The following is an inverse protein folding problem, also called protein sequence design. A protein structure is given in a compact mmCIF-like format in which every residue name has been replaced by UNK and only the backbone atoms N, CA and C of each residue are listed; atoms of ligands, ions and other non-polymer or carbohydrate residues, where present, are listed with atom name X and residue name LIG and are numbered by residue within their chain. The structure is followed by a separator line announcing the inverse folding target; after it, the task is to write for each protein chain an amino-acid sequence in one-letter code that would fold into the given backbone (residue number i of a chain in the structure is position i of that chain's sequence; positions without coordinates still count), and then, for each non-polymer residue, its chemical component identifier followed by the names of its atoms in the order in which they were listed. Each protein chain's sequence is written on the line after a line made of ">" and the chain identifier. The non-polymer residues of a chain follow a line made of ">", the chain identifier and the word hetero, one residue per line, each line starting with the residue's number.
data_IF_053501023540
#
_entry.id   IF_053501023540
#
_cell.length_a   1.000
_cell.length_b   1.000
_cell.length_c   1.000
_cell.angle_alpha   90.00
_cell.angle_beta   90.00
_cell.angle_gamma   90.00
#
_symmetry.space_group_name_H-M   'P 1'
#
loop_
_entity.id
_entity.type
_entity.pdbx_description
1 polymer ?
#
# COMPACT_ATOMS: atom_id res chain seq x y z
N UNK A 1 -5.67 19.89 -8.99
CA UNK A 1 -4.83 20.21 -7.52
C UNK A 1 -3.25 18.91 -7.85
N UNK A 2 -2.24 19.13 -7.54
CA UNK A 2 -1.42 18.27 -7.71
C UNK A 2 -1.24 17.97 -6.59
N UNK A 3 -0.47 16.62 -6.17
CA UNK A 3 -0.37 15.96 -4.73
C UNK A 3 1.07 15.47 -4.64
N UNK A 4 1.05 14.93 -3.25
CA UNK A 4 1.99 14.70 -2.72
C UNK A 4 2.18 13.19 -1.82
N UNK A 5 2.44 12.04 -2.57
CA UNK A 5 2.29 10.84 -2.12
C UNK A 5 3.70 10.29 -1.43
N UNK A 6 2.88 9.64 -0.45
CA UNK A 6 4.36 8.76 0.34
C UNK A 6 4.30 7.40 -0.22
N UNK A 7 5.14 6.44 0.03
CA UNK A 7 5.33 4.80 -0.13
C UNK A 7 6.51 4.88 0.91
N UNK A 8 5.67 3.60 2.08
CA UNK A 8 6.45 3.21 2.90
C UNK A 8 6.80 2.06 2.71
N UNK A 9 8.23 1.48 2.47
CA UNK A 9 8.50 0.07 1.48
C UNK A 9 8.89 0.22 0.35
N UNK A 10 10.20 -0.12 -0.41
CA UNK A 10 10.22 0.01 -1.44
C UNK A 10 10.49 -1.43 -1.75
N UNK A 11 9.92 -2.31 -1.40
CA UNK A 11 9.93 -3.66 -2.43
C UNK A 11 8.93 -3.59 -3.85
N UNK A 12 8.44 -4.77 -4.11
CA UNK A 12 8.29 -4.97 -5.51
C UNK A 12 6.98 -4.48 -5.46
N UNK A 13 5.71 -4.65 -4.17
CA UNK A 13 4.13 -3.95 -4.73
C UNK A 13 4.44 -2.37 -4.20
N UNK A 14 5.16 -1.96 -3.19
CA UNK A 14 5.70 -0.44 -3.36
C UNK A 14 5.95 0.32 -4.75
N UNK A 15 6.80 0.08 -5.17
CA UNK A 15 7.40 -0.03 -6.32
C UNK A 15 6.28 0.30 -7.48
N UNK A 16 5.29 -0.60 -7.60
CA UNK A 16 4.74 -0.61 -8.43
C UNK A 16 3.42 0.62 -8.15
N UNK A 17 2.62 0.70 -7.00
CA UNK A 17 2.18 1.54 -6.53
C UNK A 17 2.55 3.00 -6.93
N UNK A 18 4.06 3.19 -6.53
CA UNK A 18 4.66 4.32 -7.06
C UNK A 18 4.48 5.05 -8.19
N UNK A 19 4.29 3.93 -9.02
CA UNK A 19 4.69 4.19 -10.91
C UNK A 19 3.42 4.57 -10.98
N UNK A 20 2.04 3.77 -10.27
CA UNK A 20 0.57 3.83 -10.56
C UNK A 20 0.57 5.45 -9.75
N UNK A 21 1.13 6.08 -8.71
CA UNK A 21 1.26 7.49 -8.48
C UNK A 21 1.49 8.53 -9.89
N UNK A 22 2.67 7.80 -10.42
CA UNK A 22 3.60 8.59 -11.12
C UNK A 22 2.69 8.90 -12.70
N UNK A 23 2.33 7.81 -12.73
CA UNK A 23 1.39 7.69 -14.30
C UNK A 23 -0.06 8.31 -14.12
N UNK A 24 -0.92 7.95 -13.02
CA UNK A 24 -2.24 8.23 -12.80
C UNK A 24 -2.76 8.93 -11.98
N UNK A 25 -1.75 9.45 -10.80
CA UNK A 25 -2.22 10.09 -9.66
C UNK A 25 -1.68 11.54 -9.72
N UNK A 26 -1.88 11.97 -11.12
CA UNK A 26 -1.56 13.45 -10.53
C UNK A 26 -0.11 13.84 -9.87
N UNK A 27 0.57 13.27 -9.65
CA UNK A 27 1.36 13.31 -8.77
C UNK A 27 2.21 14.61 -8.36
N UNK A 28 2.61 15.50 -7.49
CA UNK A 28 3.60 16.05 -8.10
C UNK A 28 4.85 15.81 -7.69
N UNK A 29 4.64 15.07 -6.16
CA UNK A 29 6.34 14.67 -5.59
C UNK A 29 5.74 13.24 -4.94
N UNK A 30 6.59 12.21 -5.17
CA UNK A 30 6.36 11.35 -4.10
C UNK A 30 7.68 10.68 -3.58
N UNK A 31 7.43 9.83 -2.56
CA UNK A 31 8.78 9.82 -1.55
C UNK A 31 8.48 8.50 -1.56
N UNK A 32 9.55 7.79 -1.64
CA UNK A 32 9.64 6.46 -1.35
C UNK A 32 10.55 6.05 -0.21
N UNK A 33 10.40 6.07 0.83
CA UNK A 33 11.13 5.34 1.93
C UNK A 33 11.08 3.95 2.56
N UNK A 34 12.42 3.59 2.79
CA UNK A 34 12.52 1.90 2.97
C UNK A 34 13.64 2.33 4.27
N UNK A 35 13.95 1.26 4.74
CA UNK A 35 14.86 1.02 6.01
C UNK A 35 16.32 0.92 5.38
N UNK A 36 16.39 0.07 4.02
CA UNK A 36 17.28 0.23 3.23
C UNK A 36 17.30 1.28 2.12
N UNK A 37 18.48 2.75 2.50
CA UNK A 37 18.03 3.58 1.61
C UNK A 37 18.54 3.54 -0.16
N UNK A 38 19.31 2.72 -0.26
CA UNK A 38 19.89 2.10 -1.49
C UNK A 38 18.49 1.66 -2.47
N UNK A 39 17.81 0.65 -1.67
CA UNK A 39 16.71 0.14 -2.33
C UNK A 39 15.80 0.92 -2.53
N UNK A 40 15.49 2.43 -1.70
CA UNK A 40 14.79 3.62 -1.80
C UNK A 40 15.21 4.18 -3.05
N UNK A 41 16.51 4.68 -3.01
CA UNK A 41 16.81 5.71 -4.44
C UNK A 41 17.18 5.05 -5.89
N UNK A 42 17.07 3.34 -5.50
CA UNK A 42 16.87 2.38 -6.68
C UNK A 42 15.59 2.72 -7.30
N UNK A 43 14.61 2.46 -6.39
CA UNK A 43 13.51 2.72 -6.98
C UNK A 43 12.83 4.00 -7.38
N UNK A 44 12.90 5.01 -6.70
CA UNK A 44 12.57 6.44 -7.10
C UNK A 44 13.83 6.53 -8.81
N UNK A 45 15.02 6.49 -9.19
CA UNK A 45 15.36 5.92 -10.28
C UNK A 45 14.38 5.48 -11.18
N UNK A 46 14.32 4.66 -10.84
CA UNK A 46 13.36 3.43 -11.51
C UNK A 46 12.50 4.13 -12.39
N UNK A 47 11.22 4.66 -10.84
CA UNK A 47 9.81 5.71 -11.32
C UNK A 47 10.26 6.44 -12.47
N UNK A 48 11.43 7.04 -12.24
CA UNK A 48 11.61 8.74 -12.85
C UNK A 48 11.96 8.47 -14.15
N UNK A 49 12.81 7.04 -14.37
CA UNK A 49 13.43 6.55 -15.34
C UNK A 49 11.97 6.35 -16.72
N UNK A 50 10.69 5.69 -15.95
CA UNK A 50 9.32 4.90 -16.99
C UNK A 50 8.71 5.90 -17.10
N UNK A 51 8.92 6.93 -16.29
CA UNK A 51 7.69 8.24 -16.52
C UNK A 51 8.59 9.18 -17.00
N UNK A 52 9.86 9.27 -17.29
CA UNK A 52 10.20 10.36 -18.41
C UNK A 52 10.40 12.04 -17.43
N UNK A 53 10.37 11.84 -16.24
CA UNK A 53 10.12 13.31 -15.36
C UNK A 53 10.51 12.64 -13.68
N UNK A 54 11.35 13.83 -13.46
CA UNK A 54 11.82 13.97 -12.02
C UNK A 54 10.63 13.70 -10.78
N UNK A 55 9.90 13.11 -10.43
CA UNK A 55 8.74 13.24 -9.80
C UNK A 55 8.95 12.46 -8.44
N UNK A 56 9.85 11.49 -8.37
CA UNK A 56 10.39 10.55 -7.28
C UNK A 56 11.35 10.64 -6.39
N UNK A 57 11.30 10.91 -4.94
CA UNK A 57 12.51 10.85 -4.35
C UNK A 57 12.51 10.08 -3.62
N UNK A 58 13.58 9.92 -2.65
CA UNK A 58 13.94 8.64 -1.44
C UNK A 58 14.48 9.36 -0.28
N UNK A 59 14.16 8.72 1.40
CA UNK A 59 14.47 8.61 2.22
C UNK A 59 14.62 7.18 2.87
N UNK A 60 15.51 7.05 3.64
CA UNK A 60 15.94 6.45 5.10
C UNK A 60 14.53 6.10 5.66
N UNK A 61 14.00 5.33 6.39
CA UNK A 61 12.87 5.20 7.12
C UNK A 61 12.43 3.81 7.76
N UNK A 62 12.80 4.06 9.39
CA UNK A 62 12.82 2.68 10.00
C UNK A 62 11.11 2.60 10.41
N UNK A 63 10.44 1.98 9.87
CA UNK A 63 8.84 1.64 10.20
C UNK A 63 8.51 1.06 12.16
N UNK A 64 9.90 0.68 12.75
CA UNK A 64 9.32 0.93 13.57
C UNK A 64 9.32 1.93 14.69
N UNK A 65 10.31 3.09 14.07
CA UNK A 65 10.13 4.53 14.59
C UNK A 65 8.60 5.57 14.61
N UNK A 66 8.07 5.21 15.24
CA UNK A 66 6.49 5.94 14.99
C UNK A 66 6.62 7.34 14.94
N UNK A 67 7.29 8.17 15.71
CA UNK A 67 7.95 9.48 15.14
C UNK A 67 8.25 9.93 14.26
N UNK A 68 9.85 8.76 13.92
CA UNK A 68 9.78 9.29 12.46
C UNK A 68 8.69 8.86 11.17
N UNK A 69 7.90 7.78 11.57
CA UNK A 69 6.55 7.50 10.38
C UNK A 69 5.91 8.83 10.17
N UNK A 70 5.29 9.34 11.40
CA UNK A 70 4.39 10.12 11.39
C UNK A 70 5.15 11.65 10.81
N UNK A 71 6.60 11.69 11.23
CA UNK A 71 7.07 13.33 10.61
C UNK A 71 7.27 13.10 8.82
N UNK A 72 7.56 11.93 8.41
CA UNK A 72 7.54 10.97 7.31
C UNK A 72 5.96 11.77 6.41
N UNK A 73 4.91 11.47 7.08
CA UNK A 73 3.86 11.07 6.73
C UNK A 73 3.10 13.28 6.77
N UNK A 74 3.75 13.91 7.59
CA UNK A 74 3.36 15.43 7.87
C UNK A 74 3.40 16.01 5.74
N UNK A 75 2.21 16.44 5.60
CA UNK A 75 1.99 16.90 4.60
C UNK A 75 2.18 16.48 3.41
N UNK A 76 2.23 15.01 3.45
CA UNK A 76 1.39 14.08 2.44
C UNK A 76 -0.24 14.58 1.90
N UNK A 77 -0.23 13.86 0.81
CA UNK A 77 -1.61 14.03 0.60
C UNK A 77 -2.05 12.53 0.88
N UNK A 78 -1.67 11.35 0.40
CA UNK A 78 -1.66 10.11 0.83
C UNK A 78 -0.52 9.28 0.65
N UNK A 79 -0.28 8.66 1.14
CA UNK A 79 0.59 7.04 1.69
C UNK A 79 0.08 6.11 1.60
N UNK A 80 1.12 5.12 1.01
CA UNK A 80 0.76 3.93 0.89
C UNK A 80 1.66 3.11 1.61
N UNK A 81 1.72 1.83 2.55
CA UNK A 81 2.15 1.74 3.49
C UNK A 81 2.35 -0.35 2.67
N UNK A 82 3.88 -0.24 1.90
CA UNK A 82 3.66 -1.40 1.21
C UNK A 82 4.62 -1.99 2.60
N UNK A 83 4.43 -2.42 3.25
CA UNK A 83 5.29 -3.51 4.59
C UNK A 83 4.76 -4.59 5.25
N UNK A 84 5.08 -5.34 6.16
CA UNK A 84 4.60 -6.27 6.57
C UNK A 84 3.32 -6.49 7.83
N UNK A 85 2.39 -6.43 7.38
CA UNK A 85 1.68 -6.47 8.15
C UNK A 85 1.43 -5.97 9.21
N UNK A 86 2.44 -6.23 10.64
CA UNK A 86 2.89 -6.56 11.95
C UNK A 86 2.69 -4.74 11.99
N UNK A 87 3.06 -4.08 11.02
CA UNK A 87 3.42 -2.09 11.07
C UNK A 87 1.99 -1.42 10.56
N UNK A 88 1.07 -2.22 10.19
CA UNK A 88 -0.27 -1.29 9.78
C UNK A 88 -0.76 -0.93 11.03
N UNK A 89 -0.99 -1.71 11.91
CA UNK A 89 -2.08 -0.48 12.93
C UNK A 89 -1.20 0.88 13.63
N UNK A 90 0.25 0.51 13.61
CA UNK A 90 0.84 1.50 14.52
C UNK A 90 1.21 2.92 12.86
N UNK A 91 1.29 2.02 11.57
CA UNK A 91 1.46 3.12 10.58
C UNK A 91 -0.20 3.54 10.49
N UNK A 92 -1.27 3.23 10.70
CA UNK A 92 -2.59 3.49 10.96
C UNK A 92 -2.59 4.79 12.10
N UNK A 93 -2.52 4.64 13.37
CA UNK A 93 -2.29 5.57 13.99
C UNK A 93 -1.28 6.90 13.71
N UNK A 94 -0.03 6.61 13.05
CA UNK A 94 1.01 7.87 12.33
C UNK A 94 -0.28 8.70 11.79
N UNK A 95 -0.80 7.80 10.57
CA UNK A 95 -1.35 8.76 9.17
C UNK A 95 -2.65 9.24 10.09
N UNK A 96 -3.41 9.17 11.28
CA UNK A 96 -4.31 9.41 11.52
C UNK A 96 -3.77 10.89 12.67
N UNK A 97 -2.81 10.76 13.22
CA UNK A 97 -1.73 11.83 13.97
C UNK A 97 -1.17 12.82 13.22
N UNK A 98 -0.79 12.30 11.60
CA UNK A 98 -0.38 13.45 10.90
C UNK A 98 -1.01 13.99 10.21
N UNK A 99 -2.90 13.05 9.51
CA UNK A 99 -3.83 14.13 8.94
C UNK A 99 -3.14 13.62 7.29
N UNK A 100 -3.01 12.22 7.30
CA UNK A 100 -2.67 11.55 6.08
C UNK A 100 -3.53 10.72 5.25
N UNK A 101 -4.50 10.48 4.07
CA UNK A 101 -4.81 9.39 3.95
C UNK A 101 -4.20 8.24 3.73
N UNK A 102 -3.97 7.06 3.93
CA UNK A 102 -3.85 5.68 4.08
C UNK A 102 -4.05 4.92 3.48
N UNK A 103 -3.83 3.67 2.42
CA UNK A 103 -3.79 2.20 2.03
C UNK A 103 -3.20 1.36 2.33
N UNK A 104 -2.90 0.20 2.75
CA UNK A 104 -1.80 -0.64 2.85
C UNK A 104 -2.50 -2.24 2.06
N UNK A 105 -1.35 -2.87 1.84
CA UNK A 105 -1.45 -4.38 1.29
C UNK A 105 -2.19 -5.56 2.08
N UNK A 106 -2.63 -5.29 3.62
CA UNK A 106 -3.05 -6.28 4.16
C UNK A 106 -2.18 -6.66 4.75
N UNK A 107 -2.78 -8.42 5.08
CA UNK A 107 -1.88 -9.73 5.06
C UNK A 107 -2.15 -10.32 6.25
N UNK A 108 -3.47 -10.15 7.18
CA UNK A 108 -3.64 -10.37 8.77
C UNK A 108 -5.30 -9.73 8.88
N UNK A 109 -6.01 -10.48 8.52
CA UNK A 109 -7.62 -10.22 9.54
C UNK A 109 -7.47 -9.63 10.42
N UNK A 110 -6.80 -9.90 11.66
CA UNK A 110 -6.78 -9.65 12.97
C UNK A 110 -6.09 -8.46 12.89
N UNK A 111 -5.02 -7.73 12.09
CA UNK A 111 -4.95 -6.44 12.47
C UNK A 111 -5.71 -5.61 11.31
N UNK A 112 -6.23 -5.96 10.60
CA UNK A 112 -7.19 -5.35 9.66
C UNK A 112 -8.68 -4.75 10.45
N UNK A 113 -8.86 -5.92 11.46
CA UNK A 113 -9.81 -4.87 12.54
C UNK A 113 -9.70 -4.73 13.89
N UNK A 114 -8.48 -4.16 13.74
CA UNK A 114 -7.34 -3.29 14.86
C UNK A 114 -7.82 -2.26 13.94
N UNK A 115 -7.19 -1.88 12.39
CA UNK A 115 -7.37 -0.45 11.68
C UNK A 115 -8.94 -0.26 11.87
N UNK A 116 -9.76 -1.24 11.58
CA UNK A 116 -11.22 -0.87 11.54
C UNK A 116 -11.65 -0.23 12.88
N UNK A 117 -11.21 -0.51 13.91
CA UNK A 117 -11.35 0.27 15.37
C UNK A 117 -11.16 1.59 15.64
N UNK A 118 -10.16 2.03 14.60
CA UNK A 118 -9.92 3.59 14.60
C UNK A 118 -10.25 4.80 13.95
N UNK A 119 -11.85 3.89 13.35
CA UNK A 119 -12.60 4.93 12.11
C UNK A 119 -13.04 6.04 12.89
N UNK A 120 -13.43 5.84 14.48
CA UNK A 120 -13.85 7.37 14.65
C UNK A 120 -12.71 8.38 14.75
N UNK A 121 -11.46 7.64 15.18
CA UNK A 121 -10.43 8.86 14.91
C UNK A 121 -9.84 9.38 13.52
N UNK A 122 -9.88 8.59 12.56
CA UNK A 122 -9.90 8.57 11.31
C UNK A 122 -10.76 9.54 10.65
N UNK A 123 -12.01 9.39 10.92
CA UNK A 123 -12.96 10.66 11.13
C UNK A 123 -12.41 11.70 11.15
N UNK A 124 -12.47 11.95 12.77
CA UNK A 124 -12.42 12.92 13.50
C UNK A 124 -10.88 13.85 12.77
N UNK A 125 -9.56 12.90 12.77
CA UNK A 125 -8.70 13.39 11.56
C UNK A 125 -9.17 14.04 9.96
N UNK A 126 -10.75 13.89 10.08
CA UNK A 126 -10.73 14.07 8.03
C UNK A 126 -10.22 13.03 7.47
N UNK A 127 -9.45 12.24 7.92
CA UNK A 127 -8.81 10.98 6.83
C UNK A 127 -9.73 10.07 6.29
N UNK A 128 -8.71 9.30 5.26
CA UNK A 128 -9.38 7.70 4.59
C UNK A 128 -8.63 7.17 5.30
N UNK A 129 -9.20 5.55 5.87
CA UNK A 129 -8.05 4.80 6.03
C UNK A 129 -8.68 3.55 5.55
N UNK A 130 -8.19 2.86 4.16
CA UNK A 130 -8.45 1.70 3.87
C UNK A 130 -7.47 0.47 3.54
N UNK A 131 -7.48 -0.31 4.76
CA UNK A 131 -6.77 -1.78 4.45
C UNK A 131 -7.24 -2.69 3.30
N UNK A 132 -6.44 -3.71 3.55
CA UNK A 132 -6.28 -4.79 3.01
C UNK A 132 -6.29 -4.50 0.94
N UNK A 133 -5.78 -3.13 0.58
CA UNK A 133 -5.99 -2.96 -0.83
C UNK A 133 -4.69 -3.61 -1.84
N UNK A 134 -4.15 -5.01 -1.53
CA UNK A 134 -3.77 -5.89 -1.97
C UNK A 134 -4.09 -6.66 -3.57
N UNK A 135 -3.97 -8.18 -3.54
CA UNK A 135 -4.83 -8.71 -4.54
C UNK A 135 -5.58 -10.08 -3.83
N UNK A 136 -4.84 -10.35 -2.78
CA UNK A 136 -5.67 -11.49 -1.83
C UNK A 136 -4.61 -10.99 -0.39
N UNK A 137 -5.57 -10.69 0.37
CA UNK A 137 -7.24 -10.06 0.28
C UNK A 137 -6.69 -8.76 -0.33
N UNK A 138 -7.89 -7.78 -0.82
CA UNK A 138 -8.14 -6.81 -1.58
C UNK A 138 -8.97 -7.06 -3.20
N UNK A 139 -8.13 -7.01 -4.27
CA UNK A 139 -9.10 -6.89 -5.55
C UNK A 139 -10.03 -8.79 -5.67
N UNK A 140 -9.24 -9.20 -4.93
CA UNK A 140 -10.33 -10.35 -5.02
C UNK A 140 -11.71 -10.09 -4.37
N UNK A 141 -11.08 -9.67 -3.39
CA UNK A 141 -12.62 -9.55 -2.19
C UNK A 141 -13.72 -8.42 -3.69
N UNK A 142 -13.12 -7.52 -3.54
CA UNK A 142 -14.13 -6.35 -4.61
C UNK A 142 -14.94 -6.84 -5.76
N UNK A 143 -13.96 -8.02 -6.36
CA UNK A 143 -14.34 -8.82 -7.00
C UNK A 143 -15.62 -9.64 -7.10
N UNK A 144 -15.13 -10.29 -5.84
CA UNK A 144 -16.08 -11.05 -4.85
C UNK A 144 -17.98 -10.11 -4.79
N UNK A 145 -17.53 -9.27 -4.26
CA UNK A 145 -18.60 -8.33 -3.69
C UNK A 145 -19.34 -8.14 -5.04
N UNK A 146 -18.44 -7.72 -6.13
CA UNK A 146 -18.88 -7.15 -7.53
C UNK A 146 -19.81 -7.88 -8.33
N UNK A 147 -19.19 -9.53 -7.98
CA UNK A 147 -19.99 -10.63 -8.60
C UNK A 147 -21.33 -11.06 -7.62
N UNK A 148 -21.29 -10.55 -6.56
CA UNK A 148 -22.59 -10.96 -5.64
C UNK A 148 -23.30 -10.09 -6.08
N UNK A 149 -23.10 -8.58 -6.50
CA UNK A 149 -24.08 -7.54 -6.84
C UNK A 149 -24.91 -7.38 -8.23
N UNK A 150 -24.38 -8.74 -8.79
CA UNK A 150 -24.76 -8.53 -10.48
C UNK A 150 -26.26 -9.67 -9.99
N UNK A 151 -26.38 -10.40 -9.47
CA UNK A 151 -27.62 -11.29 -8.76
C UNK A 151 -28.32 -10.88 -7.95
N UNK A 152 -29.67 -11.10 -7.54
CA UNK A 152 -30.83 -10.47 -6.66
C UNK A 152 -30.54 -11.33 -5.31
N UNK A 153 -30.38 -12.64 -5.16
CA UNK A 153 -29.95 -13.18 -4.45
C UNK A 153 -28.67 -14.09 -4.11
N UNK A 154 -27.62 -13.97 -3.65
CA UNK A 154 -26.10 -14.60 -3.76
C UNK A 154 -26.33 -15.35 -2.69
N UNK A 155 -26.14 -17.05 -3.38
CA UNK A 155 -26.26 -18.28 -2.38
C UNK A 155 -24.66 -18.23 -1.64
N UNK A 156 -23.74 -18.45 -2.42
CA UNK A 156 -22.38 -18.95 -2.51
C UNK A 156 -21.31 -17.77 -3.13
N UNK A 157 -20.45 -18.20 -2.96
CA UNK A 157 -19.42 -17.22 -3.41
C UNK A 157 -17.93 -17.61 -3.35
N UNK A 158 -17.52 -18.51 -4.20
CA UNK A 158 -16.09 -19.21 -3.79
C UNK A 158 -15.01 -18.56 -4.73
N UNK A 159 -13.33 -18.19 -4.53
CA UNK A 159 -12.75 -17.57 -5.11
C UNK A 159 -11.68 -18.02 -4.49
N UNK A 160 -10.79 -18.22 -5.48
CA UNK A 160 -9.53 -19.24 -5.88
C UNK A 160 -8.49 -17.83 -6.14
N UNK A 161 -7.45 -17.95 -6.09
CA UNK A 161 -6.34 -17.06 -5.66
C UNK A 161 -4.81 -17.79 -5.48
N UNK A 162 -3.81 -17.14 -6.37
CA UNK A 162 -2.79 -17.47 -6.53
C UNK A 162 -1.88 -17.23 -7.62
N UNK A 163 0.00 -16.82 -7.09
CA UNK A 163 0.62 -16.79 -7.72
C UNK A 163 1.51 -17.82 -7.83
N UNK A 164 1.83 -17.99 -9.13
CA UNK A 164 2.34 -19.46 -10.01
C UNK A 164 3.47 -19.07 -11.04
N UNK A 165 4.66 -19.65 -10.89
CA UNK A 165 5.20 -19.68 -12.35
C UNK A 165 4.59 -19.73 -13.34
N UNK A 166 5.27 -18.64 -14.50
CA UNK A 166 4.72 -19.29 -15.62
C UNK A 166 5.57 -20.61 -16.25
N UNK A 167 6.40 -20.84 -15.57
CA UNK A 167 6.99 -21.57 -16.13
C UNK A 167 7.37 -22.80 -14.86
N UNK A 168 6.48 -23.78 -14.34
CA UNK A 168 7.15 -24.84 -13.32
C UNK A 168 7.72 -25.32 -13.14
N UNK A 169 8.85 -25.12 -12.12
CA UNK A 169 9.99 -26.26 -11.91
C UNK A 169 10.30 -27.30 -11.07
N UNK A 170 10.60 -28.81 -11.24
CA UNK A 170 10.03 -29.51 -9.70
C UNK A 170 11.10 -29.15 -8.89
N UNK A 171 10.81 -29.65 -7.75
CA UNK A 171 9.81 -30.90 -7.04
C UNK A 171 8.25 -29.62 -7.10
N UNK A 172 8.71 -29.01 -6.69
CA UNK A 172 7.16 -27.78 -6.16
C UNK A 172 6.16 -27.60 -7.02
N UNK A 173 7.29 -27.30 -8.09
CA UNK A 173 5.88 -26.66 -9.51
C UNK A 173 5.60 -24.84 -8.66
N UNK A 174 6.53 -24.52 -7.67
CA UNK A 174 6.25 -23.51 -6.95
C UNK A 174 7.61 -22.30 -7.01
N UNK A 175 7.32 -21.26 -6.78
CA UNK A 175 8.91 -20.09 -6.73
C UNK A 175 8.44 -19.07 -5.52
N UNK A 176 9.77 -19.21 -4.95
CA UNK A 176 9.69 -17.84 -4.12
C UNK A 176 11.05 -17.26 -4.37
N UNK A 177 10.23 -15.83 -4.45
CA UNK A 177 11.23 -14.66 -5.39
C UNK A 177 11.62 -13.78 -4.38
#
# INVERSE_FOLDING_TARGET
>A
MRYRYGVIGAGRQGVAAAFDFARFGDADEIVLADIDETAARAAAKRINGLVGNEVASACALDGRDRAAVTAFMRGLTACIAGVHFTFNLETTSSAIEAGVHLCDFGGNTAVVLQQLKLDEAARAAGISVVPDCGMGPGLNVSLGVYAMSLVEVPEEVLIWDGGLPQKPEGPWNYAST
#
